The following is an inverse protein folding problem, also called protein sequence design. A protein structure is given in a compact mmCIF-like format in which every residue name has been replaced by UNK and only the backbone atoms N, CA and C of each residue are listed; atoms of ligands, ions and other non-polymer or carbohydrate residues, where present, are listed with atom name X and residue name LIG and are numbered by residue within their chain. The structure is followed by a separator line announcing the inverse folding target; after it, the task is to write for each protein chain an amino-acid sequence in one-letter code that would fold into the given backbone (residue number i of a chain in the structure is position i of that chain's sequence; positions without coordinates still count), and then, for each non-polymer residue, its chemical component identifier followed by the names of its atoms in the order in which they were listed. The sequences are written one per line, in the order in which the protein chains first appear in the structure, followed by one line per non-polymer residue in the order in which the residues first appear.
data_IF_397145687035
#
_entry.id   IF_397145687035
#
_cell.length_a   1.000
_cell.length_b   1.000
_cell.length_c   1.000
_cell.angle_alpha   90.00
_cell.angle_beta   90.00
_cell.angle_gamma   90.00
#
_symmetry.space_group_name_H-M   'P 1'
#
loop_
_entity.id
_entity.type
_entity.pdbx_description
1 polymer ?
#
# COMPACT_ATOMS: atom_id res chain seq x y z
N UNK A 1 11.70 21.72 -39.05
CA UNK A 1 11.40 21.57 -37.59
C UNK A 1 11.60 23.05 -36.85
N UNK A 2 11.31 24.37 -36.65
CA UNK A 2 11.54 25.56 -35.94
C UNK A 2 11.82 25.50 -34.45
N UNK A 3 12.27 25.85 -34.39
CA UNK A 3 11.84 25.52 -32.00
C UNK A 3 10.77 26.53 -31.81
N UNK A 4 9.91 26.03 -31.06
CA UNK A 4 8.81 26.72 -30.47
C UNK A 4 9.50 28.72 -29.81
N UNK A 5 8.49 29.65 -29.94
CA UNK A 5 8.91 30.48 -29.20
C UNK A 5 8.91 30.18 -27.48
N UNK A 6 8.93 31.21 -26.61
CA UNK A 6 8.66 31.20 -24.99
C UNK A 6 7.22 31.41 -24.85
N UNK A 7 6.73 32.23 -25.19
CA UNK A 7 5.37 32.51 -25.79
C UNK A 7 4.70 31.11 -25.43
N UNK A 8 5.09 29.99 -26.63
CA UNK A 8 4.44 28.81 -26.82
C UNK A 8 4.27 27.56 -26.20
N UNK A 9 6.08 27.91 -25.17
CA UNK A 9 6.46 26.69 -24.54
C UNK A 9 5.75 27.15 -23.03
N UNK A 10 5.47 28.23 -22.68
CA UNK A 10 5.06 28.61 -21.21
C UNK A 10 3.51 28.33 -20.96
N UNK A 11 3.19 27.69 -20.00
CA UNK A 11 1.86 27.48 -19.66
C UNK A 11 2.02 28.01 -18.35
N UNK A 12 1.04 29.11 -17.74
CA UNK A 12 1.02 29.71 -16.48
C UNK A 12 0.35 28.78 -15.74
N UNK A 13 0.51 28.83 -14.34
CA UNK A 13 -0.74 28.38 -13.59
C UNK A 13 -1.44 29.61 -12.21
N UNK A 14 -2.64 29.75 -13.19
CA UNK A 14 -3.31 31.22 -12.43
C UNK A 14 -3.31 30.27 -11.10
N UNK A 15 -3.15 31.61 -10.23
CA UNK A 15 -2.91 31.43 -9.07
C UNK A 15 -4.27 31.39 -8.10
N UNK A 16 -5.32 32.13 -9.02
CA UNK A 16 -6.81 32.71 -8.31
C UNK A 16 -7.55 31.32 -7.68
N UNK A 17 -6.93 30.88 -8.01
CA UNK A 17 -8.17 29.32 -7.84
C UNK A 17 -7.67 28.13 -6.58
N UNK A 18 -6.54 28.91 -5.59
CA UNK A 18 -6.03 28.29 -4.37
C UNK A 18 -6.32 29.22 -3.45
N UNK A 19 -6.90 28.54 -2.68
CA UNK A 19 -7.55 29.08 -0.77
C UNK A 19 -6.69 29.34 -0.43
N UNK A 20 -5.23 28.96 -0.61
CA UNK A 20 -4.22 29.24 0.58
C UNK A 20 -2.58 29.48 0.26
N UNK A 21 -2.27 30.34 0.98
CA UNK A 21 -0.76 31.03 0.84
C UNK A 21 0.25 30.32 0.69
N UNK A 22 0.44 29.44 1.59
CA UNK A 22 2.21 28.14 1.81
C UNK A 22 1.16 27.26 1.56
N UNK A 23 2.39 26.54 1.89
CA UNK A 23 2.12 24.90 1.30
C UNK A 23 2.08 23.92 3.10
N UNK A 24 2.06 24.74 3.78
CA UNK A 24 1.71 24.20 5.22
C UNK A 24 0.24 23.83 5.81
N UNK A 25 -0.56 24.70 4.91
CA UNK A 25 -1.87 24.91 5.49
C UNK A 25 -2.70 24.00 4.41
N UNK A 26 -1.96 23.31 3.40
CA UNK A 26 -2.68 22.02 3.15
C UNK A 26 -2.82 21.00 4.23
N UNK A 27 -3.90 20.54 3.94
CA UNK A 27 -4.55 19.11 5.02
C UNK A 27 -3.41 17.83 4.40
N UNK A 28 -3.34 17.18 4.96
CA UNK A 28 -2.14 15.44 4.68
C UNK A 28 -3.19 15.42 3.30
N UNK A 29 -2.77 14.80 1.64
CA UNK A 29 -3.54 14.22 0.50
C UNK A 29 -3.54 12.84 1.59
N UNK A 30 -4.48 12.18 1.01
CA UNK A 30 -4.72 10.59 0.67
C UNK A 30 -3.82 10.16 -0.05
N UNK A 31 -3.18 8.95 0.52
CA UNK A 31 -2.12 8.50 -0.22
C UNK A 31 -2.11 8.26 -1.55
N UNK A 32 -3.53 7.68 -1.93
CA UNK A 32 -3.63 7.21 -3.42
C UNK A 32 -4.48 8.53 -4.00
N UNK A 33 -4.22 9.72 -3.80
CA UNK A 33 -4.62 10.99 -4.42
C UNK A 33 -4.28 10.54 -6.15
N UNK A 34 -5.06 10.73 -6.87
CA UNK A 34 -4.55 10.52 -8.03
C UNK A 34 -4.26 8.86 -8.82
N UNK A 35 -4.63 8.46 -7.56
CA UNK A 35 -4.27 6.81 -8.28
C UNK A 35 -5.59 6.02 -8.26
N UNK A 36 -6.83 6.22 -8.71
CA UNK A 36 -8.24 5.59 -8.13
C UNK A 36 -7.91 4.07 -8.90
N UNK A 37 -7.09 3.60 -9.84
CA UNK A 37 -7.69 2.70 -10.92
C UNK A 37 -6.95 1.52 -9.88
N UNK A 38 -5.77 2.00 -9.17
CA UNK A 38 -4.57 1.30 -7.74
C UNK A 38 -5.27 0.98 -7.01
N UNK A 39 -5.78 1.94 -6.25
CA UNK A 39 -6.32 2.10 -5.12
C UNK A 39 -7.90 0.73 -5.15
N UNK A 40 -8.54 0.63 -6.41
CA UNK A 40 -9.74 0.23 -6.86
C UNK A 40 -9.35 -1.15 -6.97
N UNK A 41 -8.04 -1.56 -7.49
CA UNK A 41 -7.54 -3.09 -7.49
C UNK A 41 -6.99 -3.74 -6.26
N UNK A 42 -6.45 -2.86 -5.54
CA UNK A 42 -5.82 -3.61 -4.57
C UNK A 42 -7.26 -3.39 -2.94
N UNK A 43 -8.35 -2.55 -3.62
CA UNK A 43 -9.51 -3.25 -2.49
C UNK A 43 -10.38 -4.49 -2.94
N UNK A 44 -10.48 -4.23 -4.21
CA UNK A 44 -10.52 -6.17 -4.52
C UNK A 44 -10.00 -6.82 -4.55
N UNK A 45 -8.67 -6.70 -4.48
CA UNK A 45 -7.57 -7.90 -4.70
C UNK A 45 -7.50 -8.20 -3.47
N UNK A 46 -7.78 -7.65 -2.46
CA UNK A 46 -7.23 -8.11 -1.04
C UNK A 46 -8.56 -8.08 -0.30
N UNK A 47 -9.64 -8.37 -0.68
CA UNK A 47 -11.02 -8.64 -0.56
C UNK A 47 -11.35 -10.28 -0.45
N UNK A 48 -10.60 -10.54 -2.15
CA UNK A 48 -10.41 -11.93 -2.14
C UNK A 48 -9.59 -12.88 -1.05
N UNK A 49 -10.44 -13.94 -0.55
CA UNK A 49 -10.25 -15.21 -0.05
C UNK A 49 -9.92 -16.17 -0.10
N UNK A 50 -9.27 -16.75 -1.65
CA UNK A 50 -9.39 -17.64 -2.36
C UNK A 50 -7.73 -18.17 -2.23
N UNK A 51 -7.49 -19.48 -1.49
CA UNK A 51 -6.60 -20.27 -1.79
C UNK A 51 -5.95 -20.29 -2.99
N UNK A 52 -4.62 -20.32 -3.23
CA UNK A 52 -3.88 -19.73 -4.55
C UNK A 52 -3.92 -18.49 -4.82
N UNK A 53 -5.07 -17.38 -4.48
CA UNK A 53 -5.07 -16.46 -5.60
C UNK A 53 -3.91 -15.35 -5.01
N UNK A 54 -3.39 -14.75 -5.37
CA UNK A 54 -1.91 -13.68 -4.88
C UNK A 54 -2.10 -12.46 -5.80
N UNK A 55 -2.32 -11.31 -5.32
CA UNK A 55 -2.21 -10.19 -5.76
C UNK A 55 -0.93 -8.98 -6.01
N UNK A 56 -0.43 -9.26 -7.32
CA UNK A 56 0.79 -8.64 -7.55
C UNK A 56 0.53 -7.08 -8.60
N UNK A 57 0.98 -6.34 -7.37
CA UNK A 57 1.20 -4.11 -7.22
C UNK A 57 2.47 -4.34 -8.17
N UNK A 58 2.21 -3.61 -8.95
CA UNK A 58 3.66 -3.34 -10.08
C UNK A 58 3.69 -1.51 -10.38
N UNK A 59 4.01 -0.51 -9.32
CA UNK A 59 3.89 0.89 -9.04
C UNK A 59 4.67 0.97 -10.23
N UNK A 60 4.17 2.41 -11.11
CA UNK A 60 5.19 3.03 -12.14
C UNK A 60 6.28 3.68 -11.27
N UNK A 61 6.41 3.71 -10.58
CA UNK A 61 7.88 4.51 -9.63
C UNK A 61 8.00 3.86 -8.12
N UNK A 62 9.10 3.35 -7.85
CA UNK A 62 9.30 2.33 -6.88
C UNK A 62 8.91 3.80 -5.41
N UNK A 63 8.50 4.81 -5.44
CA UNK A 63 7.73 5.81 -4.46
C UNK A 63 6.37 5.30 -4.54
N UNK A 64 5.92 5.15 -5.33
CA UNK A 64 4.18 4.73 -5.30
C UNK A 64 4.30 2.94 -4.41
N UNK A 65 5.33 2.18 -4.56
CA UNK A 65 5.12 0.90 -3.06
C UNK A 65 4.65 1.58 -2.04
N UNK A 66 5.32 2.48 -1.52
CA UNK A 66 4.61 2.92 -0.33
C UNK A 66 2.69 3.75 0.40
N UNK A 67 2.64 4.12 -1.34
CA UNK A 67 1.15 4.09 -1.49
C UNK A 67 0.32 2.85 -1.11
N UNK A 68 0.73 1.94 -1.53
CA UNK A 68 -0.23 0.33 -1.88
C UNK A 68 0.13 0.03 -0.33
N UNK A 69 1.57 -0.16 0.28
CA UNK A 69 1.94 -0.39 1.56
C UNK A 69 0.87 0.36 2.82
N UNK A 70 0.59 1.34 2.15
CA UNK A 70 -0.28 2.13 3.45
C UNK A 70 -1.52 1.74 3.92
N UNK A 71 -1.87 1.83 2.07
CA UNK A 71 -3.13 0.67 2.24
C UNK A 71 -3.63 -0.03 2.60
N UNK A 72 -2.36 -1.04 2.47
CA UNK A 72 -2.26 -2.57 3.48
C UNK A 72 -2.61 -2.51 4.37
N UNK A 73 -1.40 -1.41 5.11
CA UNK A 73 -1.60 -1.40 6.86
C UNK A 73 -2.77 -1.35 6.86
N UNK A 74 -3.22 0.14 6.65
CA UNK A 74 -4.74 0.36 7.23
C UNK A 74 -5.86 -0.82 7.31
N UNK A 75 -6.01 -1.61 6.15
CA UNK A 75 -6.65 -2.37 5.81
C UNK A 75 -6.64 -3.18 7.10
N UNK A 76 -4.69 -3.61 7.32
CA UNK A 76 -4.53 -4.59 8.33
C UNK A 76 -4.99 -4.55 9.44
N UNK A 77 -4.72 -3.14 9.87
CA UNK A 77 -5.58 -2.86 11.42
C UNK A 77 -6.66 -2.89 11.58
N UNK A 78 -7.84 -3.25 10.74
CA UNK A 78 -8.77 -3.68 11.35
C UNK A 78 -9.00 -5.20 10.77
N UNK A 79 -8.30 -5.95 10.95
CA UNK A 79 -8.23 -7.67 10.46
C UNK A 79 -7.85 -8.28 11.77
N UNK A 80 -8.63 -9.33 11.94
CA UNK A 80 -7.39 -10.06 13.17
C UNK A 80 -6.56 -10.36 13.41
N UNK A 81 -5.63 -10.21 14.25
CA UNK A 81 -4.35 -10.76 14.72
C UNK A 81 -3.74 -12.13 13.95
N UNK A 82 -2.94 -12.34 13.06
CA UNK A 82 -2.34 -13.33 12.45
C UNK A 82 -2.43 -14.51 13.85
N UNK A 83 -2.45 -15.76 13.64
CA UNK A 83 -2.05 -16.32 14.58
C UNK A 83 -0.34 -17.06 14.34
N UNK A 84 0.01 -17.21 15.72
CA UNK A 84 1.93 -17.46 15.95
C UNK A 84 1.47 -18.73 15.66
N UNK A 85 3.41 -18.73 14.54
CA UNK A 85 3.69 -19.86 13.68
C UNK A 85 4.75 -20.06 14.78
N UNK A 86 5.03 -21.52 15.41
CA UNK A 86 6.26 -22.12 15.72
C UNK A 86 6.57 -23.72 15.32
N UNK A 87 7.52 -23.88 15.19
CA UNK A 87 8.56 -25.18 14.98
C UNK A 87 8.12 -26.00 16.27
N UNK A 88 7.74 -27.20 16.13
CA UNK A 88 7.86 -27.98 17.51
C UNK A 88 8.95 -29.10 16.38
N UNK A 89 9.99 -29.49 17.75
CA UNK A 89 10.36 -30.76 17.68
C UNK A 89 9.81 -31.84 17.43
N UNK A 90 10.54 -32.09 16.12
CA UNK A 90 9.53 -34.04 15.55
C UNK A 90 10.60 -34.91 16.39
N UNK A 91 9.95 -35.38 17.07
CA UNK A 91 10.72 -36.76 18.09
C UNK A 91 10.75 -37.95 16.88
N UNK A 92 9.79 -38.17 16.16
CA UNK A 92 9.78 -39.01 15.08
C UNK A 92 11.11 -39.19 13.68
N UNK A 93 11.14 -37.43 13.39
CA UNK A 93 11.67 -37.40 12.43
C UNK A 93 13.04 -35.79 12.65
N UNK A 94 13.57 -36.07 13.59
CA UNK A 94 14.27 -34.49 14.17
C UNK A 94 14.86 -33.64 12.23
N UNK A 95 15.02 -34.40 11.50
CA UNK A 95 15.38 -33.78 10.49
C UNK A 95 14.12 -32.75 9.92
N UNK A 96 12.75 -32.96 10.27
CA UNK A 96 12.02 -32.26 9.58
C UNK A 96 10.57 -31.84 11.00
N UNK A 97 11.42 -30.52 11.35
CA UNK A 97 10.11 -30.13 12.85
C UNK A 97 8.92 -29.92 12.24
N UNK A 98 7.78 -30.06 13.08
CA UNK A 98 6.37 -30.02 12.89
C UNK A 98 6.02 -28.28 12.53
N UNK A 99 5.30 -27.83 12.10
CA UNK A 99 4.61 -26.02 12.20
C UNK A 99 3.07 -26.66 12.90
N UNK A 100 3.42 -25.86 13.97
CA UNK A 100 2.00 -25.10 14.61
C UNK A 100 1.57 -23.85 14.75
N UNK A 101 0.27 -23.79 15.15
CA UNK A 101 -0.25 -22.19 15.15
C UNK A 101 -0.63 -22.41 15.92
N UNK A 102 -0.24 -20.98 16.67
CA UNK A 102 -0.51 -20.75 18.01
C UNK A 102 -1.80 -19.87 17.99
N UNK A 103 -2.77 -19.61 19.48
CA UNK A 103 -3.66 -18.22 19.38
C UNK A 103 -2.42 -17.13 19.60
N UNK A 104 -2.76 -15.76 18.71
CA UNK A 104 -1.45 -14.44 18.63
C UNK A 104 -1.37 -14.53 20.31
N UNK A 105 -0.16 -13.97 20.10
CA UNK A 105 0.69 -13.43 21.74
C UNK A 105 -0.44 -12.28 22.17
N UNK A 106 -0.51 -12.50 23.39
CA UNK A 106 -1.10 -10.90 24.43
C UNK A 106 -0.45 -9.41 23.80
N UNK A 107 0.70 -9.54 23.39
CA UNK A 107 0.99 -8.31 22.62
C UNK A 107 1.00 -8.17 21.64
N UNK A 108 1.03 -8.75 20.66
CA UNK A 108 1.00 -8.23 19.49
C UNK A 108 -0.57 -7.60 18.35
N UNK A 109 -0.15 -6.18 19.42
CA UNK A 109 -0.95 -4.69 18.68
C UNK A 109 0.34 -4.03 18.50
#
# INVERSE_FOLDING_TARGET
MSPASVAQAYRACPEDGFDFEVTSELGSLDLLSGHRRARDALDFGTAMRSEGFNLRARPPQPRHARHDRALLAERSHHQPAPPDIAYRYNFDDPARPVTCRCPPAPDAC
#
